data_IF_510177619378
#
_entry.id   IF_510177619378
#
_cell.length_a   1.000
_cell.length_b   1.000
_cell.length_c   1.000
_cell.angle_alpha   90.00
_cell.angle_beta   90.00
_cell.angle_gamma   90.00
#
_symmetry.space_group_name_H-M   'P 1'
#
loop_
_entity.id
_entity.type
_entity.pdbx_description
1 polymer ?
#
# COMPACT_ATOMS: atom_id res chain seq x y z
N UNK A 1 22.79 -23.11 -21.05
CA UNK A 1 21.37 -23.30 -20.82
C UNK A 1 21.13 -24.60 -19.67
N UNK A 2 21.06 -24.60 -18.80
CA UNK A 2 19.86 -25.37 -17.56
C UNK A 2 19.10 -25.29 -17.45
N UNK A 3 18.09 -25.85 -18.14
CA UNK A 3 16.55 -25.94 -18.26
C UNK A 3 15.95 -25.47 -16.44
N UNK A 4 15.68 -24.50 -16.23
CA UNK A 4 14.72 -24.37 -14.65
C UNK A 4 13.44 -25.72 -14.72
N UNK A 5 13.95 -26.41 -14.06
CA UNK A 5 12.54 -27.54 -14.24
C UNK A 5 11.57 -27.10 -13.03
N UNK A 6 10.76 -26.65 -13.62
CA UNK A 6 9.45 -26.26 -12.73
C UNK A 6 9.18 -27.50 -12.33
N UNK A 7 9.07 -27.55 -10.63
CA UNK A 7 8.33 -28.56 -9.79
C UNK A 7 6.36 -28.47 -10.48
N UNK A 8 6.19 -29.64 -10.48
CA UNK A 8 4.68 -30.34 -10.58
C UNK A 8 4.11 -29.19 -9.99
N UNK A 9 3.62 -28.05 -10.33
CA UNK A 9 2.11 -27.34 -9.80
C UNK A 9 1.43 -27.62 -9.14
N UNK A 10 1.25 -29.21 -9.44
CA UNK A 10 -0.10 -29.55 -8.46
C UNK A 10 0.54 -30.36 -7.07
N UNK A 11 1.56 -30.35 -6.64
CA UNK A 11 2.22 -30.52 -5.23
C UNK A 11 2.22 -29.88 -4.73
N UNK A 12 2.84 -28.24 -5.98
CA UNK A 12 2.87 -27.02 -4.87
C UNK A 12 1.61 -26.49 -4.30
N UNK A 13 0.80 -26.65 -5.08
CA UNK A 13 -0.56 -25.95 -4.64
C UNK A 13 -1.90 -26.83 -3.75
N UNK A 14 -1.36 -28.18 -3.85
CA UNK A 14 -1.65 -29.15 -2.57
C UNK A 14 -1.38 -28.28 -1.07
N UNK A 15 -0.04 -28.08 -1.26
CA UNK A 15 0.80 -27.93 0.24
C UNK A 15 0.38 -26.41 0.57
N UNK A 16 0.39 -25.58 -0.28
CA UNK A 16 -0.16 -24.21 -0.10
C UNK A 16 -1.19 -24.37 0.88
N UNK A 17 -2.29 -24.68 0.03
CA UNK A 17 -3.46 -24.70 0.27
C UNK A 17 -4.05 -25.56 1.85
N UNK A 18 -2.99 -26.50 1.96
CA UNK A 18 -2.82 -27.11 3.62
C UNK A 18 -2.53 -25.89 4.42
N UNK A 19 -1.12 -25.76 4.25
CA UNK A 19 -0.41 -24.71 5.05
C UNK A 19 -1.88 -23.29 5.48
N UNK A 20 -2.26 -22.73 4.50
CA UNK A 20 -2.96 -22.04 4.34
C UNK A 20 -4.28 -22.66 6.18
N UNK A 21 -4.89 -23.84 5.38
CA UNK A 21 -6.22 -24.12 5.92
C UNK A 21 -5.44 -24.68 7.19
N UNK A 22 -4.18 -24.90 7.89
CA UNK A 22 -4.03 -25.07 9.45
C UNK A 22 -3.33 -23.89 10.13
N UNK A 23 -3.31 -22.81 9.39
CA UNK A 23 -3.09 -21.66 9.84
C UNK A 23 -4.07 -20.32 9.77
N UNK A 24 -5.21 -20.33 9.09
CA UNK A 24 -6.11 -19.41 8.72
C UNK A 24 -6.23 -18.44 9.78
N UNK A 25 -6.61 -19.01 11.07
CA UNK A 25 -7.01 -18.47 12.52
C UNK A 25 -6.09 -17.26 13.20
N UNK A 26 -4.80 -18.19 12.59
CA UNK A 26 -3.73 -17.34 12.99
C UNK A 26 -3.40 -16.07 12.30
N UNK A 27 -3.44 -16.56 10.64
CA UNK A 27 -3.00 -15.10 9.35
C UNK A 27 -4.24 -14.01 9.89
N UNK A 28 -5.40 -14.48 10.08
CA UNK A 28 -6.26 -13.59 10.28
C UNK A 28 -6.36 -12.82 11.44
N UNK A 29 -6.08 -13.34 12.64
CA UNK A 29 -5.26 -12.68 14.05
C UNK A 29 -4.39 -11.43 13.75
N UNK A 30 -3.35 -12.14 13.19
CA UNK A 30 -1.75 -11.32 12.61
C UNK A 30 -2.69 -9.76 11.79
N UNK A 31 -3.49 -10.00 10.74
CA UNK A 31 -3.93 -9.00 10.04
C UNK A 31 -4.34 -8.14 10.25
N UNK A 32 -6.25 -8.60 11.92
CA UNK A 32 -6.56 -8.10 12.30
C UNK A 32 -5.84 -6.60 13.37
N UNK A 33 -5.13 -7.70 13.75
CA UNK A 33 -4.24 -6.87 14.58
C UNK A 33 -3.28 -5.60 13.93
N UNK A 34 -2.81 -5.50 12.95
CA UNK A 34 -2.36 -4.32 12.05
C UNK A 34 -3.87 -3.27 11.58
N UNK A 35 -4.78 -4.17 11.13
CA UNK A 35 -6.20 -3.25 10.90
C UNK A 35 -6.64 -2.50 12.36
N UNK A 36 -6.53 -2.72 13.44
CA UNK A 36 -6.76 -2.29 14.86
C UNK A 36 -6.06 -1.22 15.06
N UNK A 37 -4.86 -0.83 14.59
CA UNK A 37 -4.02 0.26 14.43
C UNK A 37 -4.58 1.59 13.31
N UNK A 38 -5.23 2.06 13.72
CA UNK A 38 -5.63 3.38 12.78
C UNK A 38 -4.42 4.45 12.40
N UNK A 39 -3.93 4.12 11.95
CA UNK A 39 -2.69 4.46 11.32
C UNK A 39 -2.99 5.67 10.07
N UNK A 40 -3.84 6.40 10.19
CA UNK A 40 -4.31 7.16 9.08
C UNK A 40 -2.74 8.39 9.28
N UNK A 41 -2.08 8.60 8.33
CA UNK A 41 -0.83 9.43 7.63
C UNK A 41 -1.39 10.70 7.57
N UNK A 42 -2.80 10.51 7.22
CA UNK A 42 -3.03 12.44 7.00
C UNK A 42 -3.57 13.12 8.14
N UNK A 43 -3.94 12.46 9.25
CA UNK A 43 -4.09 13.18 10.76
C UNK A 43 -2.84 13.15 11.40
N UNK A 44 -2.40 14.27 11.47
CA UNK A 44 -1.39 14.45 12.91
C UNK A 44 -1.59 14.09 14.02
N UNK A 45 -2.81 13.77 14.22
CA UNK A 45 -2.89 13.31 16.05
C UNK A 45 -2.56 11.79 15.78
N UNK A 46 -2.59 11.11 14.70
CA UNK A 46 -2.46 9.88 15.12
C UNK A 46 -1.07 8.99 14.69
N UNK A 47 0.37 9.89 15.10
CA UNK A 47 1.45 9.64 14.98
C UNK A 47 2.00 8.45 16.46
N UNK A 48 1.35 8.34 17.20
CA UNK A 48 1.97 7.11 17.63
C UNK A 48 1.22 5.95 17.59
N UNK A 49 -0.09 5.92 16.52
CA UNK A 49 -0.44 4.91 15.68
C UNK A 49 0.57 4.58 14.91
N UNK A 50 0.61 5.77 13.97
CA UNK A 50 1.78 5.37 12.89
C UNK A 50 3.24 4.68 13.55
N UNK A 51 3.57 4.54 14.33
CA UNK A 51 5.39 4.07 15.03
C UNK A 51 4.43 2.70 15.40
N UNK A 52 3.30 2.19 16.25
CA UNK A 52 2.85 1.39 16.32
C UNK A 52 2.24 0.34 15.74
N UNK A 53 1.78 0.85 14.41
CA UNK A 53 1.77 0.26 13.29
C UNK A 53 2.91 -0.37 12.51
N UNK A 54 3.92 0.57 12.70
CA UNK A 54 5.30 -0.06 11.77
C UNK A 54 6.08 -1.09 12.91
N UNK A 55 5.90 -0.46 13.89
CA UNK A 55 6.47 -1.75 15.02
C UNK A 55 5.63 -2.94 14.90
N UNK A 56 4.69 -3.06 14.42
CA UNK A 56 3.79 -4.29 14.77
C UNK A 56 4.24 -4.78 13.35
N UNK A 57 4.31 -4.59 12.12
CA UNK A 57 5.17 -4.99 11.27
C UNK A 57 6.27 -5.44 11.20
N UNK A 58 7.27 -4.77 12.11
CA UNK A 58 8.35 -4.85 12.39
C UNK A 58 8.57 -6.67 12.75
N UNK A 59 7.63 -6.62 13.88
CA UNK A 59 7.72 -8.06 14.51
C UNK A 59 6.76 -9.28 13.94
N UNK A 60 5.81 -8.95 13.08
CA UNK A 60 5.35 -9.95 12.14
C UNK A 60 6.39 -10.20 10.95
N UNK A 61 7.62 -9.45 10.52
CA UNK A 61 8.49 -10.00 9.50
C UNK A 61 9.43 -10.62 10.32
N UNK A 62 9.52 -10.94 11.56
CA UNK A 62 10.75 -11.71 12.30
C UNK A 62 9.97 -12.67 12.47
N UNK A 63 8.64 -12.43 13.18
CA UNK A 63 8.09 -14.10 13.54
C UNK A 63 7.82 -14.95 11.97
N UNK A 64 8.07 -14.39 11.01
CA UNK A 64 7.60 -14.72 9.35
C UNK A 64 8.96 -15.55 8.93
N UNK A 65 9.81 -15.04 9.91
CA UNK A 65 11.84 -16.05 9.73
C UNK A 65 12.41 -14.92 8.88
N UNK A 66 11.73 -13.15 8.56
CA UNK A 66 12.67 -12.23 8.07
C UNK A 66 14.33 -12.60 9.59
N UNK A 67 15.58 -12.43 8.88
CA UNK A 67 16.94 -12.59 9.43
C UNK A 67 16.78 -11.20 10.27
N UNK A 68 16.47 -10.16 9.61
CA UNK A 68 16.52 -8.84 10.58
C UNK A 68 15.12 -7.97 9.94
N UNK A 69 14.80 -7.10 11.00
CA UNK A 69 13.69 -6.17 10.51
C UNK A 69 13.83 -5.10 11.92
N UNK A 70 13.88 -3.65 11.36
CA UNK A 70 14.20 -2.68 11.77
C UNK A 70 12.56 -1.67 11.44
N UNK A 71 13.00 -0.50 11.93
CA UNK A 71 11.73 0.67 11.56
C UNK A 71 12.71 1.75 11.55
N UNK A 72 12.69 2.39 10.38
CA UNK A 72 13.38 3.21 10.02
C UNK A 72 12.83 4.91 10.11
N UNK A 73 13.81 5.54 10.69
CA UNK A 73 13.34 7.16 10.73
C UNK A 73 13.08 7.60 9.10
N UNK A 74 12.95 8.48 9.19
CA UNK A 74 12.33 9.46 7.98
C UNK A 74 11.93 10.39 8.05
N UNK A 75 12.12 11.26 7.45
CA UNK A 75 11.27 13.10 7.18
C UNK A 75 10.00 12.89 7.68
N UNK A 76 9.29 12.27 7.82
CA UNK A 76 7.90 11.93 8.05
C UNK A 76 7.51 10.84 9.09
N UNK A 77 6.82 10.11 8.34
CA UNK A 77 6.38 8.70 8.98
C UNK A 77 7.53 7.58 8.89
N UNK A 78 7.80 6.73 9.84
CA UNK A 78 8.62 5.88 9.38
C UNK A 78 8.83 5.10 8.77
N UNK A 79 9.70 4.14 8.03
CA UNK A 79 9.37 2.79 7.48
C UNK A 79 10.37 1.66 7.95
N UNK A 80 9.49 0.57 7.66
CA UNK A 80 9.70 -0.54 8.15
C UNK A 80 10.94 -1.47 6.94
N UNK A 81 11.77 -1.90 7.28
CA UNK A 81 12.58 -2.94 6.62
C UNK A 81 12.77 -4.00 7.27
N UNK A 82 12.75 -4.93 6.36
CA UNK A 82 13.68 -6.51 6.92
C UNK A 82 13.67 -6.53 5.91
N UNK A 83 14.82 -7.88 5.76
CA UNK A 83 15.67 -8.86 4.66
C UNK A 83 15.56 -10.10 5.39
N UNK A 84 15.59 -11.35 4.73
CA UNK A 84 16.19 -12.43 4.46
C UNK A 84 17.21 -12.67 3.20
N UNK A 85 18.04 -13.68 3.86
CA UNK A 85 18.97 -13.46 3.00
C UNK A 85 19.31 -15.22 2.87
N UNK A 86 19.47 -15.48 1.77
CA UNK A 86 19.28 -16.80 1.31
C UNK A 86 21.01 -17.72 0.48
N UNK A 87 21.38 -16.61 0.12
CA UNK A 87 23.16 -16.48 -0.55
C UNK A 87 23.37 -15.21 -1.28
N UNK A 88 24.65 -15.70 -1.39
CA UNK A 88 25.46 -14.06 -1.79
C UNK A 88 24.83 -13.70 -2.85
N UNK A 89 25.13 -14.96 -4.21
CA UNK A 89 24.81 -14.88 -5.53
C UNK A 89 23.22 -14.95 -5.90
N UNK A 90 22.36 -14.84 -5.13
CA UNK A 90 21.28 -15.14 -5.08
C UNK A 90 20.45 -13.94 -5.46
N UNK A 91 19.41 -13.65 -6.63
CA UNK A 91 18.53 -12.63 -6.83
C UNK A 91 17.91 -11.99 -5.96
N UNK A 92 17.37 -10.50 -5.80
CA UNK A 92 17.03 -10.05 -4.67
C UNK A 92 15.42 -9.59 -5.17
N UNK A 93 14.53 -9.96 -4.42
CA UNK A 93 13.47 -9.09 -4.35
C UNK A 93 12.70 -8.52 -3.33
N UNK A 94 12.73 -7.31 -3.68
CA UNK A 94 12.29 -5.89 -2.68
C UNK A 94 10.90 -5.70 -3.37
N UNK A 95 10.00 -6.57 -1.70
CA UNK A 95 8.92 -6.48 -1.54
C UNK A 95 8.68 -5.00 -1.14
N UNK A 96 7.34 -4.23 -1.71
CA UNK A 96 7.22 -2.77 -1.43
C UNK A 96 5.80 -2.84 -0.90
N UNK A 97 5.40 -1.99 0.11
CA UNK A 97 4.21 -1.90 0.15
C UNK A 97 3.53 -0.94 1.61
N UNK A 98 2.97 -0.24 1.70
CA UNK A 98 2.80 0.61 2.69
C UNK A 98 1.58 -0.14 3.83
N UNK A 99 1.55 1.11 4.98
CA UNK A 99 0.89 0.36 6.34
C UNK A 99 -0.10 1.72 6.86
N UNK A 100 -0.12 2.96 6.13
CA UNK A 100 -1.13 3.56 6.17
C UNK A 100 -2.01 3.71 5.51
N UNK A 101 -3.06 4.44 6.14
CA UNK A 101 -4.82 4.21 5.45
C UNK A 101 -5.01 5.42 5.41
N UNK A 102 -6.23 5.56 4.35
CA UNK A 102 -7.07 6.71 4.22
C UNK A 102 -8.05 6.98 5.57
N UNK A 103 -8.15 8.60 5.68
CA UNK A 103 -9.41 8.78 6.71
C UNK A 103 -10.57 7.07 6.32
N UNK A 104 -11.46 7.58 7.53
CA UNK A 104 -12.62 6.85 7.55
C UNK A 104 -14.03 7.38 7.30
N UNK A 105 -13.56 8.39 7.37
CA UNK A 105 -15.12 9.51 7.38
C UNK A 105 -15.43 9.36 5.91
N UNK A 106 -16.93 9.36 5.85
CA UNK A 106 -17.48 9.57 7.10
C UNK A 106 -18.39 8.52 8.13
N UNK A 107 -18.15 8.51 8.64
CA UNK A 107 -18.27 7.62 9.98
C UNK A 107 -19.61 6.87 10.13
N UNK A 108 -20.56 7.02 9.74
CA UNK A 108 -22.51 7.06 10.21
C UNK A 108 -22.03 6.09 8.46
N UNK A 109 -21.69 6.28 7.39
CA UNK A 109 -21.46 5.55 6.31
C UNK A 109 -21.31 3.86 6.68
N UNK A 110 -20.47 3.83 7.71
CA UNK A 110 -19.95 2.19 7.83
C UNK A 110 -20.88 1.60 8.58
N UNK A 111 -21.34 0.24 8.59
CA UNK A 111 -22.16 -0.44 9.62
C UNK A 111 -21.30 -1.09 10.54
N UNK A 112 -19.90 -1.19 11.14
CA UNK A 112 -18.94 -1.74 11.93
C UNK A 112 -18.04 -0.78 12.12
N UNK A 113 -17.60 -0.35 13.43
CA UNK A 113 -16.31 0.21 13.50
C UNK A 113 -15.52 0.13 12.28
N UNK A 114 -14.64 1.05 11.48
CA UNK A 114 -13.82 1.12 10.30
C UNK A 114 -12.61 0.47 11.04
N UNK A 115 -12.17 0.91 11.90
CA UNK A 115 -10.96 -0.34 12.56
C UNK A 115 -11.00 -1.69 13.49
N UNK A 116 -12.09 -1.74 13.78
CA UNK A 116 -12.57 -3.08 14.39
C UNK A 116 -13.25 -4.09 13.42
N UNK A 117 -12.15 -5.13 12.97
CA UNK A 117 -12.23 -5.87 11.08
C UNK A 117 -14.15 -6.85 11.95
N UNK A 118 -14.42 -6.96 11.10
CA UNK A 118 -15.85 -7.54 11.04
C UNK A 118 -15.86 -8.23 9.39
N UNK A 119 -15.63 -9.69 9.65
CA UNK A 119 -16.65 -10.89 8.78
C UNK A 119 -18.03 -10.76 8.60
N UNK A 120 -18.33 -10.80 7.64
CA UNK A 120 -19.65 -10.99 6.60
C UNK A 120 -19.51 -11.58 5.36
N UNK A 121 -20.69 -12.39 5.51
CA UNK A 121 -20.59 -13.11 4.31
C UNK A 121 -19.41 -13.39 3.97
N UNK A 122 -18.45 -14.40 4.22
CA UNK A 122 -16.44 -14.38 4.03
C UNK A 122 -16.21 -13.60 3.67
N UNK A 123 -16.45 -12.04 3.96
CA UNK A 123 -15.71 -11.02 3.64
C UNK A 123 -15.43 -10.31 4.79
N UNK A 124 -13.78 -9.90 4.28
CA UNK A 124 -13.77 -8.79 5.68
C UNK A 124 -13.75 -7.18 5.75
N UNK A 125 -14.87 -6.74 6.50
CA UNK A 125 -15.10 -5.06 6.56
C UNK A 125 -14.33 -4.21 7.66
N UNK A 126 -13.59 -3.47 6.80
CA UNK A 126 -12.47 -2.56 7.69
C UNK A 126 -11.85 -1.34 6.94
N UNK A 127 -10.99 -0.50 7.46
CA UNK A 127 -10.24 0.40 6.92
C UNK A 127 -9.04 0.06 6.62
N UNK A 128 -8.04 -0.25 5.39
CA UNK A 128 -7.26 -1.03 5.06
C UNK A 128 -6.88 -2.22 5.54
N UNK A 129 -8.17 -2.92 5.01
CA UNK A 129 -8.54 -4.99 5.36
C UNK A 129 -8.00 -5.00 3.37
N UNK A 130 -8.10 -4.23 2.16
CA UNK A 130 -7.19 -4.58 1.06
C UNK A 130 -5.95 -3.65 1.07
N UNK A 131 -6.58 -2.41 1.20
CA UNK A 131 -5.74 -1.29 0.72
C UNK A 131 -4.77 -0.67 2.13
N UNK A 132 -3.19 -0.99 2.07
CA UNK A 132 -2.23 -2.11 1.66
C UNK A 132 -1.90 -3.01 2.66
N UNK A 133 -3.22 -2.68 3.92
CA UNK A 133 -2.53 -3.78 4.95
C UNK A 133 -3.05 -5.45 4.58
N UNK A 134 -3.69 -5.88 3.88
CA UNK A 134 -4.23 -7.13 3.41
C UNK A 134 -3.51 -7.30 2.69
N UNK A 135 -3.20 -6.85 1.48
CA UNK A 135 -2.38 -7.05 0.01
C UNK A 135 -1.03 -7.13 0.59
N UNK A 136 -0.66 -6.43 1.57
CA UNK A 136 0.74 -6.68 1.90
C UNK A 136 1.03 -7.46 3.13
N UNK A 137 0.06 -7.99 3.85
CA UNK A 137 0.17 -9.26 4.27
C UNK A 137 0.00 -10.94 3.59
N UNK A 138 -0.86 -10.29 2.89
CA UNK A 138 -0.25 -11.91 1.57
C UNK A 138 0.71 -11.69 1.03
N UNK A 139 1.87 -11.13 1.29
CA UNK A 139 2.75 -11.07 0.66
C UNK A 139 3.71 -11.50 1.89
N UNK A 140 3.90 -10.90 3.10
CA UNK A 140 4.40 -12.00 4.15
C UNK A 140 3.92 -12.98 4.26
N UNK A 141 2.75 -13.63 4.08
CA UNK A 141 2.41 -14.95 4.28
C UNK A 141 3.08 -16.02 3.19
N UNK A 142 2.90 -15.37 2.01
CA UNK A 142 3.58 -16.08 0.88
C UNK A 142 5.24 -16.22 1.58
N UNK A 143 5.81 -15.30 1.88
CA UNK A 143 7.16 -14.80 2.47
C UNK A 143 7.03 -16.26 3.42
N UNK A 144 6.32 -16.27 4.31
CA UNK A 144 6.43 -17.12 5.96
C UNK A 144 6.26 -18.43 4.99
N UNK A 145 5.45 -18.57 4.43
CA UNK A 145 4.93 -20.33 3.76
C UNK A 145 6.53 -20.63 3.18
N UNK A 146 7.04 -19.79 1.82
CA UNK A 146 8.64 -19.94 1.68
C UNK A 146 9.80 -20.41 2.54
N UNK A 147 9.44 -19.82 3.48
CA UNK A 147 11.16 -19.72 4.71
C UNK A 147 10.44 -21.44 5.51
N UNK A 148 9.43 -21.38 5.78
CA UNK A 148 8.91 -22.25 6.77
C UNK A 148 9.03 -23.72 5.98
N UNK A 149 8.56 -23.88 4.89
CA UNK A 149 8.62 -25.06 4.20
C UNK A 149 9.79 -25.20 3.00
N UNK A 150 11.03 -24.25 3.19
CA UNK A 150 12.18 -24.16 2.86
C UNK A 150 12.11 -24.45 1.05
N UNK A 151 10.99 -23.60 0.99
CA UNK A 151 11.10 -23.16 -0.66
C UNK A 151 11.68 -21.82 -1.60
N UNK A 152 12.40 -21.02 -0.08
CA UNK A 152 12.65 -19.53 -0.52
C UNK A 152 13.70 -20.11 -1.00
N UNK A 153 14.14 -19.30 -2.17
CA UNK A 153 15.62 -19.47 -3.22
C UNK A 153 15.90 -18.42 -3.38
N UNK A 154 15.31 -17.41 -3.30
CA UNK A 154 15.28 -15.82 -3.13
C UNK A 154 15.91 -15.01 -2.29
N UNK A 155 17.03 -13.96 -2.36
CA UNK A 155 17.07 -13.30 -1.05
C UNK A 155 15.52 -12.33 -1.23
N UNK A 156 15.24 -12.12 -0.26
CA UNK A 156 14.01 -10.83 -0.01
C UNK A 156 14.14 -10.06 1.38
N UNK A 157 14.00 -8.94 0.21
CA UNK A 157 13.50 -7.51 1.37
C UNK A 157 12.31 -7.12 1.37
N UNK A 158 11.71 -6.36 2.57
CA UNK A 158 10.81 -5.54 2.52
C UNK A 158 11.17 -4.24 2.99
N UNK A 159 10.20 -3.31 2.46
CA UNK A 159 10.34 -2.19 2.74
C UNK A 159 8.74 -1.58 2.72
N UNK A 160 8.32 -1.18 3.97
CA UNK A 160 6.37 -0.47 3.90
C UNK A 160 6.75 0.54 4.72
N UNK A 161 6.14 1.59 3.53
CA UNK A 161 5.94 2.99 4.01
C UNK A 161 4.66 3.94 4.83
N UNK A 162 4.91 4.53 5.61
CA UNK A 162 3.34 5.01 5.83
C UNK A 162 2.96 6.21 5.52
N UNK A 163 3.50 6.85 4.48
CA UNK A 163 2.95 8.00 3.50
C UNK A 163 2.54 8.16 2.42
N UNK A 164 1.93 6.66 1.53
CA UNK A 164 1.47 6.20 0.89
C UNK A 164 0.25 7.19 0.35
N UNK A 165 -0.65 7.32 1.21
CA UNK A 165 -1.70 8.19 1.02
C UNK A 165 -2.19 9.73 1.60
N UNK A 166 -0.86 10.15 1.21
CA UNK A 166 -0.60 11.40 1.47
C UNK A 166 0.54 12.01 0.55
N UNK A 167 0.54 11.36 -0.98
CA UNK A 167 1.39 11.01 -1.77
C UNK A 167 3.13 10.89 -1.66
N UNK A 168 3.48 10.22 -0.36
CA UNK A 168 5.01 9.47 -0.27
C UNK A 168 6.26 10.61 -0.12
N UNK A 169 5.29 11.40 0.41
CA UNK A 169 6.65 12.56 0.63
C UNK A 169 7.83 12.78 1.21
N UNK A 170 8.07 11.76 1.92
CA UNK A 170 9.11 11.06 2.59
C UNK A 170 10.52 10.08 1.75
N UNK A 171 9.65 9.66 1.11
CA UNK A 171 10.37 7.96 0.58
C UNK A 171 11.56 8.35 -0.65
N UNK A 172 11.19 8.86 -1.56
CA UNK A 172 12.63 9.74 -2.81
C UNK A 172 13.60 10.07 -1.96
N UNK A 173 13.35 10.80 -0.76
CA UNK A 173 14.71 11.18 0.01
C UNK A 173 15.46 10.43 0.76
N UNK A 174 14.38 8.82 1.41
CA UNK A 174 14.73 7.66 1.85
C UNK A 174 15.15 6.50 0.91
N UNK A 175 14.58 6.65 -0.38
CA UNK A 175 15.40 5.80 -1.07
C UNK A 175 16.78 5.88 -1.51
N UNK A 176 16.73 7.13 -1.55
CA UNK A 176 18.28 7.97 -1.99
C UNK A 176 18.95 7.91 -1.15
N UNK A 177 19.41 8.25 0.25
CA UNK A 177 19.72 7.68 1.38
C UNK A 177 19.90 6.00 1.53
N UNK A 178 19.49 5.45 1.57
CA UNK A 178 19.25 4.02 1.57
C UNK A 178 19.58 2.80 0.40
N UNK A 179 19.93 3.59 -1.05
CA UNK A 179 20.07 3.09 -2.37
C UNK A 179 21.05 1.45 -1.94
N UNK A 180 22.26 1.43 -1.33
CA UNK A 180 22.72 0.47 -1.45
C UNK A 180 22.02 -0.90 -0.61
N UNK A 181 21.46 -0.45 0.47
CA UNK A 181 20.66 -1.03 1.06
C UNK A 181 19.53 -2.10 0.63
N UNK A 182 18.82 -1.43 -0.11
CA UNK A 182 17.59 -1.26 -1.45
C UNK A 182 17.72 -1.82 -2.43
N UNK A 183 19.19 -2.17 -2.53
CA UNK A 183 19.44 -3.00 -3.85
C UNK A 183 19.02 -4.04 -4.07
N UNK A 184 18.00 -4.29 -5.28
CA UNK A 184 17.34 -5.50 -5.87
C UNK A 184 17.24 -5.80 -7.19
N UNK A 185 17.05 -6.48 -7.52
CA UNK A 185 17.36 -7.40 -9.20
C UNK A 185 15.32 -7.42 -9.54
N UNK A 186 14.47 -6.99 -8.64
CA UNK A 186 13.16 -7.11 -9.25
C UNK A 186 12.54 -6.43 -7.54
N UNK A 187 11.78 -5.77 -8.15
CA UNK A 187 10.19 -5.13 -6.75
C UNK A 187 9.39 -5.76 -7.58
N UNK A 188 8.47 -6.13 -6.31
CA UNK A 188 6.90 -6.65 -5.89
C UNK A 188 6.62 -5.17 -5.58
N UNK A 189 5.31 -5.10 -6.33
CA UNK A 189 4.57 -4.13 -5.19
C UNK A 189 3.29 -5.09 -6.04
N UNK A 190 2.39 -5.00 -4.49
CA UNK A 190 0.78 -5.79 -4.79
C UNK A 190 0.08 -4.80 -4.46
N UNK A 191 -0.05 -3.80 -4.35
CA UNK A 191 -1.71 -2.37 -4.18
C UNK A 191 -1.94 -2.22 -5.41
N UNK A 192 -2.95 -3.05 -5.66
CA UNK A 192 -3.07 -3.12 -7.19
C UNK A 192 -4.70 -3.86 -6.84
N UNK A 193 -5.45 -4.13 -8.07
CA UNK A 193 -7.19 -4.28 -7.89
C UNK A 193 -7.04 -5.66 -8.63
N UNK A 194 -7.83 -6.99 -8.10
CA UNK A 194 -8.00 -7.78 -9.00
C UNK A 194 -9.07 -7.55 -10.27
N UNK A 195 -9.20 -8.26 -11.18
CA UNK A 195 -10.08 -8.22 -12.58
C UNK A 195 -11.64 -8.96 -11.81
N UNK A 196 -11.50 -9.95 -11.10
CA UNK A 196 -12.46 -10.15 -10.32
C UNK A 196 -12.00 -11.23 -8.98
N UNK A 197 -13.12 -11.37 -8.47
CA UNK A 197 -12.54 -12.51 -7.11
C UNK A 197 -12.05 -13.61 -7.30
N UNK A 198 -12.77 -14.40 -8.22
CA UNK A 198 -11.75 -15.73 -9.33
C UNK A 198 -10.62 -15.44 -9.74
N UNK A 199 -10.07 -14.09 -10.61
CA UNK A 199 -9.34 -14.17 -11.19
C UNK A 199 -8.51 -13.46 -10.94
N UNK A 200 -7.12 -14.02 -10.73
CA UNK A 200 -5.79 -13.36 -10.71
C UNK A 200 -5.05 -12.56 -11.47
N UNK A 201 -4.48 -11.73 -10.86
CA UNK A 201 -4.07 -10.64 -12.58
C UNK A 201 -2.19 -10.24 -12.04
N UNK A 202 -1.17 -10.11 -12.96
CA UNK A 202 -0.61 -9.71 -12.59
C UNK A 202 -0.09 -8.55 -13.44
N UNK A 203 -0.31 -7.20 -12.96
CA UNK A 203 -0.30 -5.55 -13.66
C UNK A 203 1.11 -5.82 -13.78
N UNK A 204 1.68 -5.36 -15.22
CA UNK A 204 3.28 -5.15 -15.53
C UNK A 204 2.99 -3.51 -16.34
N UNK A 205 2.47 -3.09 -15.95
CA UNK A 205 2.43 -1.53 -16.41
C UNK A 205 1.47 -1.02 -15.63
N UNK A 206 1.72 0.94 -15.35
CA UNK A 206 0.39 1.45 -15.02
C UNK A 206 0.35 2.32 -15.80
N UNK A 207 -1.23 3.29 -15.77
CA UNK A 207 -1.13 4.17 -16.82
C UNK A 207 -0.54 5.85 -15.58
N UNK A 208 0.06 6.26 -17.00
CA UNK A 208 0.40 7.82 -16.19
C UNK A 208 -0.38 8.38 -15.52
N UNK A 209 0.34 9.28 -14.81
CA UNK A 209 -0.61 10.50 -13.48
C UNK A 209 -0.32 11.74 -14.30
N UNK A 210 -1.39 12.82 -14.25
CA UNK A 210 -1.03 14.07 -14.19
C UNK A 210 -2.12 14.88 -13.38
N UNK A 211 -1.72 15.70 -12.44
CA UNK A 211 -2.72 16.20 -11.45
C UNK A 211 -2.40 17.42 -11.90
N UNK A 212 -3.62 18.54 -12.07
CA UNK A 212 -3.35 19.75 -12.48
C UNK A 212 -4.54 20.54 -11.45
N UNK A 213 -3.98 21.61 -10.87
CA UNK A 213 -4.89 22.84 -10.03
C UNK A 213 -5.03 23.81 -10.97
N UNK A 214 -6.55 24.03 -11.38
CA UNK A 214 -6.57 25.60 -11.87
C UNK A 214 -7.29 26.98 -11.06
N UNK A 215 -6.63 27.73 -10.61
CA UNK A 215 -6.69 28.56 -9.88
C UNK A 215 -7.35 30.00 -10.96
N UNK A 216 -8.68 30.60 -11.10
CA UNK A 216 -8.73 31.79 -11.60
C UNK A 216 -9.34 32.98 -10.55
N UNK A 217 -8.64 33.97 -10.58
CA UNK A 217 -8.51 34.61 -9.49
C UNK A 217 -9.97 36.29 -10.37
N UNK A 218 -10.75 36.29 -9.61
CA UNK A 218 -11.69 37.80 -10.46
C UNK A 218 -11.08 38.62 -9.62
N UNK A 219 -12.33 39.86 -9.86
CA UNK A 219 -11.79 41.21 -9.29
C UNK A 219 -11.57 41.29 -7.85
N UNK A 220 -11.11 41.92 -6.72
CA UNK A 220 -11.13 42.01 -5.27
C UNK A 220 -12.09 42.18 -4.42
N UNK A 221 -13.14 41.74 -5.35
CA UNK A 221 -14.78 42.18 -4.52
C UNK A 221 -15.61 41.56 -5.07
N UNK A 222 -16.90 41.19 -4.51
CA UNK A 222 -18.05 40.89 -5.40
C UNK A 222 -18.58 41.94 -6.14
N UNK A 223 -19.15 42.11 -7.21
CA UNK A 223 -19.49 43.42 -8.38
C UNK A 223 -20.61 42.68 -8.57
N UNK A 224 -21.42 44.10 -8.50
CA UNK A 224 -23.07 43.88 -8.70
C UNK A 224 -23.26 43.55 -10.31
N UNK A 225 -23.91 42.77 -10.82
CA UNK A 225 -24.16 42.32 -12.07
C UNK A 225 -25.12 42.87 -12.73
N UNK A 226 -26.05 43.70 -12.35
CA UNK A 226 -26.48 44.84 -13.19
C UNK A 226 -26.02 46.12 -13.57
N UNK A 227 -24.65 46.07 -12.89
CA UNK A 227 -23.42 47.63 -13.45
C UNK A 227 -22.87 46.90 -14.30
N UNK A 228 -21.75 45.59 -14.11
CA UNK A 228 -20.59 44.98 -14.13
C UNK A 228 -20.72 43.55 -14.90
N UNK A 229 -22.33 43.37 -15.21
CA UNK A 229 -22.65 42.43 -15.97
C UNK A 229 -22.12 42.32 -17.64
N UNK A 230 -21.36 41.44 -18.34
CA UNK A 230 -20.75 41.75 -19.41
C UNK A 230 -19.84 42.57 -19.67
N UNK A 231 -19.33 43.44 -18.91
CA UNK A 231 -17.99 44.74 -18.73
C UNK A 231 -16.71 43.88 -17.78
N UNK A 232 -16.94 43.19 -17.13
CA UNK A 232 -16.08 42.25 -16.12
C UNK A 232 -16.25 40.93 -16.22
N UNK A 233 -15.17 40.36 -16.60
CA UNK A 233 -15.36 38.50 -16.55
C UNK A 233 -15.61 37.87 -15.65
N UNK A 234 -16.73 37.10 -15.36
CA UNK A 234 -16.86 36.25 -14.13
C UNK A 234 -16.11 35.36 -14.39
N UNK A 235 -15.14 34.76 -12.64
CA UNK A 235 -13.87 33.82 -12.87
C UNK A 235 -14.76 32.42 -13.12
N UNK A 236 -15.65 32.30 -12.83
CA UNK A 236 -16.35 30.92 -13.35
C UNK A 236 -16.62 30.95 -14.57
N UNK A 237 -17.45 31.12 -14.98
CA UNK A 237 -17.68 31.51 -16.75
C UNK A 237 -15.97 31.39 -17.54
N UNK A 238 -14.93 32.15 -16.88
CA UNK A 238 -13.30 31.70 -16.99
C UNK A 238 -13.20 30.27 -16.95
N UNK A 239 -13.44 29.65 -15.91
CA UNK A 239 -12.44 28.51 -15.49
C UNK A 239 -13.49 27.59 -15.77
N UNK A 240 -14.54 27.79 -16.40
CA UNK A 240 -15.63 26.75 -17.41
C UNK A 240 -14.95 26.42 -18.79
N UNK A 241 -14.95 27.64 -19.06
CA UNK A 241 -14.17 27.81 -20.70
C UNK A 241 -12.47 27.05 -20.33
N UNK A 242 -12.48 27.81 -20.01
CA UNK A 242 -10.59 26.73 -19.64
C UNK A 242 -10.80 25.23 -19.62
N UNK A 243 -11.31 24.66 -18.93
CA UNK A 243 -11.77 23.15 -18.60
C UNK A 243 -12.65 22.88 -19.62
N UNK A 244 -13.26 22.99 -20.49
CA UNK A 244 -14.26 22.76 -21.59
C UNK A 244 -12.82 22.98 -22.82
N UNK A 245 -11.73 23.10 -22.85
CA UNK A 245 -10.83 23.52 -23.73
C UNK A 245 -9.72 22.44 -23.61
N UNK A 246 -9.31 21.94 -22.39
CA UNK A 246 -8.60 21.06 -21.85
C UNK A 246 -9.34 19.41 -22.36
N UNK A 247 -10.14 18.94 -22.46
CA UNK A 247 -10.74 17.62 -22.79
C UNK A 247 -11.16 17.91 -24.42
N UNK A 248 -10.36 16.56 -25.44
CA UNK A 248 -10.79 16.68 -26.90
C UNK A 248 -12.02 15.86 -27.08
N UNK A 249 -12.55 15.73 -27.72
CA UNK A 249 -13.98 15.20 -27.95
C UNK A 249 -13.69 13.66 -28.62
#
# INVERSE_FOLDING_TARGET
MQGVKFLNGKYMAKSVKKYIEENEARFLEEWFSLIRIPSVSADPTRKTDMVACAERWKHLLLEAGADEARVMPSSGNPLVYAEKRVGFDAPTVLIYGHYDVMPAEPLDLWKSDPFEPEVRDGHVFARGADDDKGQSMIQLKAFEYMVREGHLRHNVKFILEGEEEIGSPSLNAFLQEHRELLACDVILVSDTSMLAPDLPSLTTGLRGLAYWEIEVTGPNRDLHSGHFGGAVANPINVLCSLLARMTDE
#
